data_IF_512192726781
#
_entry.id   IF_512192726781
#
_cell.length_a   1.000
_cell.length_b   1.000
_cell.length_c   1.000
_cell.angle_alpha   90.00
_cell.angle_beta   90.00
_cell.angle_gamma   90.00
#
_symmetry.space_group_name_H-M   'P 1'
#
loop_
_entity.id
_entity.type
_entity.pdbx_description
1 polymer ?
#
# COMPACT_ATOMS: atom_id res chain seq x y z
N UNK A 1 -0.32 22.17 -9.32
CA UNK A 1 -0.64 20.81 -9.96
C UNK A 1 0.84 21.52 -11.36
N UNK A 2 1.58 20.90 -11.73
CA UNK A 2 2.71 21.64 -12.22
C UNK A 2 2.25 20.71 -14.12
N UNK A 3 2.37 21.52 -15.30
CA UNK A 3 1.95 21.03 -16.81
C UNK A 3 2.39 19.57 -16.67
N UNK A 4 3.09 18.67 -16.44
CA UNK A 4 3.34 17.65 -16.49
C UNK A 4 2.09 16.45 -15.96
N UNK A 5 1.82 16.88 -14.68
CA UNK A 5 0.63 15.77 -13.62
C UNK A 5 -0.13 16.21 -14.29
N UNK A 6 -1.11 17.33 -15.39
CA UNK A 6 -2.42 17.83 -15.64
C UNK A 6 -2.09 16.35 -16.76
N UNK A 7 -0.87 16.36 -17.61
CA UNK A 7 -0.95 15.83 -18.72
C UNK A 7 -1.02 14.09 -18.42
N UNK A 8 -0.49 13.62 -17.48
CA UNK A 8 -0.67 12.19 -16.98
C UNK A 8 -2.17 11.78 -16.40
N UNK A 9 -3.02 12.94 -15.61
CA UNK A 9 -3.93 12.52 -15.61
C UNK A 9 -4.84 12.94 -16.85
N UNK A 10 -4.45 13.65 -18.05
CA UNK A 10 -5.35 13.56 -19.10
C UNK A 10 -5.69 12.31 -19.65
N UNK A 11 -3.85 11.47 -19.80
CA UNK A 11 -4.07 10.11 -20.48
C UNK A 11 -4.39 9.11 -19.93
N UNK A 12 -4.63 8.83 -18.30
CA UNK A 12 -5.55 8.00 -17.13
C UNK A 12 -6.68 8.47 -17.84
N UNK A 13 -7.28 9.62 -17.96
CA UNK A 13 -8.53 9.97 -18.02
C UNK A 13 -9.23 9.59 -19.40
N UNK A 14 -8.22 9.61 -20.48
CA UNK A 14 -8.31 8.68 -22.08
C UNK A 14 -8.64 7.43 -21.71
N UNK A 15 -7.41 7.15 -20.70
CA UNK A 15 -7.64 5.72 -20.93
C UNK A 15 -8.77 4.84 -20.33
N UNK A 16 -9.37 5.53 -18.91
CA UNK A 16 -10.17 4.85 -18.18
C UNK A 16 -11.63 4.95 -19.42
N UNK A 17 -11.72 6.29 -19.69
CA UNK A 17 -12.80 6.69 -20.58
C UNK A 17 -13.10 5.39 -21.93
N UNK A 18 -12.24 5.39 -22.35
CA UNK A 18 -11.90 4.06 -23.53
C UNK A 18 -11.73 2.66 -23.49
N UNK A 19 -11.36 2.26 -22.14
CA UNK A 19 -10.77 0.81 -21.91
C UNK A 19 -12.29 -0.50 -21.87
N UNK A 20 -13.57 0.03 -21.65
CA UNK A 20 -14.83 -0.44 -22.07
C UNK A 20 -14.90 -0.75 -23.32
N UNK A 21 -14.33 -0.27 -24.44
CA UNK A 21 -14.59 -0.20 -25.48
C UNK A 21 -13.24 -0.84 -26.30
N UNK A 22 -12.54 -1.09 -25.39
CA UNK A 22 -11.42 -1.92 -26.01
C UNK A 22 -11.89 -3.42 -25.27
N UNK A 23 -12.36 -3.53 -23.90
CA UNK A 23 -12.54 -4.88 -23.12
C UNK A 23 -13.70 -5.60 -24.44
N UNK A 24 -15.09 -4.74 -24.74
CA UNK A 24 -15.98 -5.31 -25.67
C UNK A 24 -15.54 -5.59 -27.51
N UNK A 25 -14.54 -4.69 -27.97
CA UNK A 25 -13.69 -5.05 -28.96
C UNK A 25 -12.79 -6.26 -29.06
N UNK A 26 -12.55 -6.53 -27.59
CA UNK A 26 -11.49 -8.30 -27.37
C UNK A 26 -12.62 -9.27 -27.30
N UNK A 27 -13.51 -8.62 -26.83
CA UNK A 27 -14.53 -9.98 -26.72
C UNK A 27 -14.98 -9.88 -28.00
N UNK A 28 -15.68 -9.32 -28.86
CA UNK A 28 -15.61 -9.77 -30.31
C UNK A 28 -15.16 -10.40 -31.07
N UNK A 29 -13.63 -9.92 -30.95
CA UNK A 29 -12.57 -10.54 -31.44
C UNK A 29 -12.29 -12.11 -30.88
N UNK A 30 -13.22 -12.69 -30.34
CA UNK A 30 -12.86 -13.77 -29.50
C UNK A 30 -13.18 -14.86 -31.07
N UNK A 31 -12.47 -15.73 -31.01
CA UNK A 31 -12.41 -17.37 -31.85
C UNK A 31 -12.72 -18.46 -30.92
N UNK A 32 -13.62 -19.42 -30.97
CA UNK A 32 -14.01 -20.39 -30.64
C UNK A 32 -13.67 -20.05 -28.71
N UNK A 33 -14.17 -18.84 -28.38
CA UNK A 33 -14.24 -18.56 -26.88
C UNK A 33 -13.23 -18.27 -26.52
N UNK A 34 -11.92 -17.95 -27.42
CA UNK A 34 -10.42 -17.67 -26.81
C UNK A 34 -10.22 -16.31 -27.07
N UNK A 35 -9.83 -15.24 -25.78
CA UNK A 35 -9.45 -14.01 -26.80
C UNK A 35 -7.82 -14.00 -27.55
N UNK A 36 -8.02 -12.95 -28.30
CA UNK A 36 -7.00 -12.55 -29.06
C UNK A 36 -5.94 -12.48 -28.29
N UNK A 37 -4.64 -13.16 -28.79
CA UNK A 37 -3.38 -12.81 -27.95
C UNK A 37 -2.70 -11.86 -28.27
N UNK A 38 -2.64 -11.44 -29.46
CA UNK A 38 -2.13 -10.03 -29.78
C UNK A 38 -2.77 -9.10 -29.27
N UNK A 39 -3.97 -8.88 -29.41
CA UNK A 39 -4.81 -7.48 -28.45
C UNK A 39 -4.22 -7.77 -27.26
N UNK A 40 -4.55 -8.84 -26.52
CA UNK A 40 -4.41 -8.95 -25.10
C UNK A 40 -2.53 -8.12 -24.64
N UNK A 41 -1.81 -8.18 -25.96
CA UNK A 41 -0.23 -8.12 -26.03
C UNK A 41 -0.28 -6.56 -25.98
N UNK A 42 -0.83 -5.89 -26.92
CA UNK A 42 -1.24 -4.87 -27.33
C UNK A 42 -1.72 -3.71 -26.03
N UNK A 43 -2.96 -4.12 -26.07
CA UNK A 43 -3.41 -2.99 -24.48
C UNK A 43 -2.33 -3.35 -23.46
N UNK A 44 -2.24 -4.79 -22.79
CA UNK A 44 -1.13 -4.88 -21.86
C UNK A 44 0.04 -3.51 -22.12
N UNK A 45 0.39 -3.74 -23.23
CA UNK A 45 1.73 -3.01 -23.43
C UNK A 45 1.56 -1.48 -22.85
N UNK A 46 0.71 -1.10 -23.57
CA UNK A 46 0.05 0.48 -23.81
C UNK A 46 -0.54 0.77 -21.98
N UNK A 47 -0.90 -0.42 -21.59
CA UNK A 47 -1.33 0.18 -19.94
C UNK A 47 0.07 0.01 -19.43
N UNK A 48 1.05 -0.91 -19.65
CA UNK A 48 2.25 -0.95 -18.96
C UNK A 48 3.38 0.42 -19.11
N UNK A 49 2.99 0.95 -20.34
CA UNK A 49 3.98 1.96 -20.36
C UNK A 49 3.08 3.33 -19.37
N UNK A 50 1.55 3.49 -19.50
CA UNK A 50 1.40 4.78 -18.51
C UNK A 50 1.08 4.29 -17.16
N UNK A 51 1.31 2.75 -16.68
CA UNK A 51 1.91 2.63 -14.95
C UNK A 51 3.14 3.30 -15.07
N UNK A 52 4.24 3.14 -16.07
CA UNK A 52 5.53 2.91 -16.02
C UNK A 52 5.54 4.65 -15.54
N UNK A 53 5.24 5.39 -16.39
CA UNK A 53 5.02 6.79 -16.45
C UNK A 53 4.52 7.38 -15.13
N UNK A 54 3.38 6.91 -14.75
CA UNK A 54 2.97 7.03 -13.37
C UNK A 54 3.94 6.97 -12.01
N UNK A 55 4.44 5.73 -11.90
CA UNK A 55 5.49 5.41 -11.39
C UNK A 55 7.18 6.37 -11.09
N UNK A 56 7.14 6.27 -12.48
CA UNK A 56 8.63 7.50 -12.61
C UNK A 56 8.44 8.79 -12.13
N UNK A 57 7.03 9.12 -12.32
CA UNK A 57 6.62 10.14 -11.38
C UNK A 57 6.65 10.60 -10.12
N UNK A 58 5.70 9.15 -9.46
CA UNK A 58 6.02 8.96 -8.16
C UNK A 58 7.02 8.92 -7.06
N UNK A 59 8.19 8.66 -7.90
CA UNK A 59 9.71 8.51 -7.70
C UNK A 59 10.31 9.82 -7.65
N UNK A 60 10.00 10.99 -8.51
CA UNK A 60 10.12 11.75 -9.14
C UNK A 60 9.90 12.69 -7.81
N UNK A 61 8.74 12.66 -7.44
CA UNK A 61 7.93 12.91 -6.44
C UNK A 61 8.32 13.02 -4.89
N UNK A 62 9.00 11.51 -4.56
CA UNK A 62 9.23 10.90 -2.85
C UNK A 62 10.63 11.41 -3.19
N UNK A 63 11.73 11.87 -4.28
CA UNK A 63 13.03 11.80 -4.00
C UNK A 63 12.98 14.00 -4.15
N UNK A 64 12.09 14.29 -4.45
CA UNK A 64 11.66 15.84 -4.05
C UNK A 64 11.35 16.19 -2.49
N UNK A 65 11.37 15.20 -1.56
CA UNK A 65 11.15 15.28 0.07
C UNK A 65 12.39 16.19 0.22
N UNK A 66 12.10 17.54 0.37
CA UNK A 66 12.73 18.67 1.09
C UNK A 66 13.24 18.01 2.38
N UNK A 67 14.24 17.29 2.96
CA UNK A 67 14.65 17.13 4.41
C UNK A 67 14.07 18.32 5.05
N UNK A 68 13.16 18.51 5.68
CA UNK A 68 13.19 20.02 6.71
C UNK A 68 13.36 18.85 8.22
N UNK A 69 14.10 19.24 8.69
CA UNK A 69 14.69 18.98 10.37
C UNK A 69 13.75 18.49 11.14
N UNK A 70 13.45 17.36 11.05
CA UNK A 70 12.20 16.58 11.95
C UNK A 70 11.54 17.25 12.88
N UNK A 71 9.89 17.64 12.40
CA UNK A 71 8.69 18.02 12.98
C UNK A 71 8.26 16.23 13.05
N UNK A 72 8.76 15.74 14.40
CA UNK A 72 7.98 14.62 14.84
C UNK A 72 6.92 14.07 13.90
N UNK A 73 6.70 13.40 12.90
CA UNK A 73 5.34 13.39 12.20
C UNK A 73 4.90 12.41 13.33
N UNK A 74 3.44 13.00 14.07
CA UNK A 74 2.62 12.65 14.83
C UNK A 74 1.91 11.35 14.13
N UNK A 75 2.43 10.38 14.88
CA UNK A 75 1.96 8.75 14.35
C UNK A 75 0.48 8.73 14.85
N UNK A 76 -0.17 8.13 14.40
CA UNK A 76 -1.09 7.88 14.74
C UNK A 76 -2.17 6.82 15.21
N UNK A 77 -2.97 6.19 16.33
CA UNK A 77 -2.90 4.67 16.85
C UNK A 77 -3.72 3.75 15.18
N UNK A 78 -3.26 3.04 15.15
CA UNK A 78 -3.88 2.31 13.75
C UNK A 78 -4.66 1.74 14.22
N UNK A 79 -5.84 1.56 15.41
CA UNK A 79 -7.03 0.91 16.00
C UNK A 79 -7.94 1.94 15.55
N UNK A 80 -7.82 3.21 16.88
CA UNK A 80 -8.26 4.15 17.60
C UNK A 80 -8.47 5.74 17.13
N UNK A 81 -7.19 5.77 15.91
CA UNK A 81 -6.79 7.21 15.33
C UNK A 81 -6.80 8.18 16.36
N UNK A 82 -6.54 8.01 17.68
CA UNK A 82 -5.84 8.79 18.63
C UNK A 82 -4.25 9.07 18.46
N UNK A 83 -3.56 10.00 18.76
CA UNK A 83 -2.40 10.74 18.55
C UNK A 83 -1.85 10.47 20.35
N UNK A 84 -0.73 10.44 21.02
CA UNK A 84 0.32 9.43 20.31
C UNK A 84 0.38 7.95 20.13
N UNK A 85 0.95 7.38 19.26
CA UNK A 85 1.08 5.60 19.61
C UNK A 85 2.48 5.74 20.94
N UNK A 86 1.90 4.29 21.09
CA UNK A 86 2.86 4.27 22.72
C UNK A 86 4.95 4.77 22.29
N UNK A 87 5.38 4.40 21.27
CA UNK A 87 6.31 4.38 21.09
C UNK A 87 7.11 4.97 19.82
N UNK A 88 6.42 6.31 19.49
CA UNK A 88 7.10 6.73 18.03
C UNK A 88 8.51 6.41 17.49
N UNK A 89 9.33 6.14 18.34
CA UNK A 89 10.56 5.60 17.98
C UNK A 89 10.77 4.05 17.68
N UNK A 90 9.64 3.68 17.48
CA UNK A 90 9.74 2.07 17.30
C UNK A 90 9.05 2.26 15.83
N UNK A 91 9.61 1.23 15.09
CA UNK A 91 8.96 0.49 13.80
C UNK A 91 7.37 0.30 13.68
N UNK A 92 6.66 1.19 12.62
CA UNK A 92 5.47 0.64 12.98
C UNK A 92 5.06 -0.73 12.66
N UNK A 93 5.52 -1.57 12.25
CA UNK A 93 5.73 -3.22 12.53
C UNK A 93 5.59 -3.51 14.37
N UNK A 94 6.28 -2.92 15.32
CA UNK A 94 5.67 -3.11 16.28
C UNK A 94 4.62 -2.65 16.46
N UNK A 95 4.37 -3.77 17.55
CA UNK A 95 2.72 -3.11 18.59
C UNK A 95 3.16 -1.56 19.27
N UNK A 96 4.48 -1.52 19.87
CA UNK A 96 3.96 -0.20 20.16
C UNK A 96 4.55 1.08 19.44
N UNK A 97 4.77 0.91 18.16
CA UNK A 97 5.21 1.73 17.05
C UNK A 97 3.89 1.90 16.38
N UNK A 98 2.83 1.34 16.63
CA UNK A 98 1.74 1.11 15.83
C UNK A 98 0.73 1.39 16.48
N UNK A 99 0.30 0.82 17.57
CA UNK A 99 -1.16 1.31 18.78
C UNK A 99 -0.79 2.38 19.78
N UNK A 100 -1.53 3.02 20.33
CA UNK A 100 -1.10 3.70 21.70
C UNK A 100 -1.84 2.78 22.69
N UNK A 101 -0.81 3.45 23.62
CA UNK A 101 -1.18 2.39 25.16
C UNK A 101 -2.67 2.39 25.52
N UNK A 102 -3.27 2.98 25.17
CA UNK A 102 -4.30 2.65 25.81
C UNK A 102 -5.06 1.86 25.15
N UNK A 103 -4.94 1.48 23.99
CA UNK A 103 -5.20 0.01 22.93
C UNK A 103 -4.44 -0.93 23.15
N UNK A 104 -3.43 -0.37 23.86
CA UNK A 104 -2.50 -1.97 23.87
C UNK A 104 -3.15 -2.52 25.99
N UNK A 105 -2.88 -1.51 26.54
CA UNK A 105 -3.70 -1.82 27.73
C UNK A 105 -5.23 -2.60 27.99
N UNK A 106 -5.87 -2.14 26.95
CA UNK A 106 -7.35 -2.94 26.82
C UNK A 106 -7.46 -4.23 26.18
N UNK A 107 -6.04 -4.77 25.24
CA UNK A 107 -6.03 -5.82 24.64
C UNK A 107 -5.42 -6.35 25.71
N UNK A 108 -4.25 -6.31 26.62
CA UNK A 108 -3.56 -6.66 27.83
C UNK A 108 -4.65 -7.25 28.83
N UNK A 109 -5.33 -6.77 28.99
CA UNK A 109 -7.26 -6.86 30.51
C UNK A 109 -7.66 -7.82 29.64
N UNK A 110 -8.03 -7.87 28.01
CA UNK A 110 -8.85 -8.92 28.40
C UNK A 110 -8.03 -10.53 27.90
N UNK A 111 -8.14 -10.78 29.23
CA UNK A 111 -8.23 -12.19 29.68
C UNK A 111 -8.87 -13.58 28.85
N UNK A 112 -9.76 -12.73 28.03
CA UNK A 112 -10.82 -13.93 26.89
C UNK A 112 -10.12 -14.39 25.44
N UNK A 113 -8.90 -13.31 25.20
CA UNK A 113 -8.86 -12.73 23.88
C UNK A 113 -9.98 -13.90 22.52
N UNK A 114 -11.17 -13.48 23.03
CA UNK A 114 -12.62 -13.81 22.47
C UNK A 114 -12.94 -12.96 21.27
N UNK A 115 -11.81 -11.81 20.80
CA UNK A 115 -11.76 -10.84 19.84
C UNK A 115 -10.53 -10.81 19.05
N UNK A 116 -11.17 -10.66 16.94
CA UNK A 116 -9.56 -10.24 16.66
C UNK A 116 -9.24 -8.83 16.65
N UNK A 117 -7.69 -8.78 17.71
CA UNK A 117 -7.54 -7.49 17.57
C UNK A 117 -6.10 -7.47 16.95
N UNK A 118 -6.14 -6.17 16.68
CA UNK A 118 -4.69 -6.04 15.12
C UNK A 118 -3.55 -6.03 16.07
N UNK A 119 -3.43 -5.48 17.50
CA UNK A 119 -2.69 -5.74 18.07
C UNK A 119 -1.93 -6.86 18.75
N UNK A 120 -2.73 -8.17 18.84
CA UNK A 120 -2.65 -9.89 18.96
C UNK A 120 -1.74 -9.97 17.33
N UNK A 121 -2.48 -9.87 16.18
CA UNK A 121 -2.10 -10.20 15.03
C UNK A 121 -0.70 -9.56 14.57
N UNK A 122 -0.46 -7.75 14.86
CA UNK A 122 1.22 -7.71 15.15
C UNK A 122 1.89 -8.14 15.57
N UNK A 123 1.65 -7.95 17.20
CA UNK A 123 2.71 -9.15 18.41
C UNK A 123 3.19 -10.48 17.98
N UNK A 124 2.10 -11.47 17.55
CA UNK A 124 2.55 -12.71 17.13
C UNK A 124 3.46 -12.85 15.74
N UNK A 125 3.26 -11.91 14.59
CA UNK A 125 4.11 -11.41 13.61
C UNK A 125 5.60 -11.04 14.12
N UNK A 126 5.53 -10.31 15.06
CA UNK A 126 7.10 -9.79 15.42
C UNK A 126 8.28 -11.08 16.26
N UNK A 127 7.02 -11.74 17.03
CA UNK A 127 7.38 -12.58 18.02
C UNK A 127 7.79 -13.85 16.58
N UNK A 128 7.18 -14.31 15.56
CA UNK A 128 7.79 -15.11 14.67
C UNK A 128 9.12 -14.41 14.28
N UNK A 129 9.13 -13.11 13.05
CA UNK A 129 10.51 -12.84 13.14
C UNK A 129 11.49 -12.77 13.83
N UNK A 130 11.40 -12.60 15.81
CA UNK A 130 12.51 -12.71 16.41
C UNK A 130 13.35 -13.95 16.32
N UNK A 131 12.29 -14.98 16.37
CA UNK A 131 12.29 -16.44 16.45
C UNK A 131 13.49 -16.88 15.09
N UNK A 132 13.12 -17.00 14.05
CA UNK A 132 12.90 -16.92 12.65
C UNK A 132 14.94 -16.49 12.41
N UNK A 133 15.02 -14.63 13.30
CA UNK A 133 16.69 -14.19 13.08
C UNK A 133 17.22 -14.88 14.58
N UNK A 134 16.81 -15.44 15.60
CA UNK A 134 17.72 -15.87 16.23
C UNK A 134 18.27 -17.27 15.56
N UNK A 135 17.26 -18.45 15.39
CA UNK A 135 17.75 -19.87 14.58
C UNK A 135 18.74 -19.58 14.01
N UNK A 136 18.94 -18.35 13.03
CA UNK A 136 19.59 -17.82 11.47
C UNK A 136 21.49 -17.45 12.45
N UNK A 137 21.09 -17.17 13.90
CA UNK A 137 22.46 -17.21 14.10
C UNK A 137 22.97 -18.18 15.14
N UNK A 138 22.35 -19.14 15.57
CA UNK A 138 22.63 -20.21 16.14
C UNK A 138 23.30 -21.49 15.44
#
# INVERSE_FOLDING_TARGET
>A
MIARDRELLVQLGQVNARLGEVVLALMAAQDGGELPADGLREVGAALRVLADDMLARAAELGGHILVTPAAQETVLCALCANEPVARPDQPHTSVDGRFCGGCIARCLDDTTHRHWCAVDTVGNAEQSTSLVTEVSRA
#
